data_IF_398281074222
#
_entry.id   IF_398281074222
#
_cell.length_a   1.000
_cell.length_b   1.000
_cell.length_c   1.000
_cell.angle_alpha   90.00
_cell.angle_beta   90.00
_cell.angle_gamma   90.00
#
_symmetry.space_group_name_H-M   'P 1'
#
loop_
_entity.id
_entity.type
_entity.pdbx_description
1 polymer ?
#
# COMPACT_ATOMS: atom_id res chain seq x y z
N UNK A 1 -11.65 14.53 9.25
CA UNK A 1 -10.44 13.79 8.33
C UNK A 1 -10.21 11.99 8.99
N UNK A 2 -11.18 11.31 8.55
CA UNK A 2 -10.68 9.93 9.43
C UNK A 2 -9.37 9.01 8.40
N UNK A 3 -8.63 8.14 9.51
CA UNK A 3 -7.81 7.48 9.14
C UNK A 3 -7.57 7.08 7.76
N UNK A 4 -8.80 6.27 7.40
CA UNK A 4 -9.02 5.86 6.29
C UNK A 4 -8.85 6.75 5.24
N UNK A 5 -9.83 8.01 5.44
CA UNK A 5 -9.17 9.22 4.09
C UNK A 5 -7.51 9.28 4.01
N UNK A 6 -7.18 9.66 5.28
CA UNK A 6 -5.39 9.77 5.45
C UNK A 6 -4.68 8.62 4.23
N UNK A 7 -5.29 7.26 5.03
CA UNK A 7 -4.73 6.37 4.44
C UNK A 7 -4.66 6.34 2.65
N UNK A 8 -5.54 5.97 1.99
CA UNK A 8 -6.28 6.58 1.20
C UNK A 8 -5.46 7.68 0.31
N UNK A 9 -5.53 8.71 0.44
CA UNK A 9 -4.59 10.10 0.00
C UNK A 9 -3.37 10.43 -0.32
N UNK A 10 -2.73 9.27 1.10
CA UNK A 10 -0.79 8.57 1.00
C UNK A 10 -0.86 7.98 -0.18
N UNK A 11 -2.05 6.61 -0.14
CA UNK A 11 -1.89 5.48 -1.24
C UNK A 11 -1.84 6.13 -2.50
N UNK A 12 -2.26 7.42 -2.83
CA UNK A 12 -2.63 7.25 -4.59
C UNK A 12 -2.39 8.69 -4.72
N UNK A 13 -1.78 9.46 -4.10
CA UNK A 13 -1.13 10.40 -4.33
C UNK A 13 -1.90 11.73 -4.94
N UNK A 14 -3.42 11.55 -4.37
CA UNK A 14 -4.23 12.24 -4.31
C UNK A 14 -5.32 11.89 -3.13
N UNK A 15 -6.05 13.33 -3.29
CA UNK A 15 -6.94 13.54 -2.70
C UNK A 15 -8.28 12.53 -2.50
N UNK A 16 -8.36 12.17 -4.00
CA UNK A 16 -9.75 11.26 -4.43
C UNK A 16 -9.39 10.23 -4.54
N UNK A 17 -10.06 8.93 -3.80
CA UNK A 17 -9.99 7.45 -4.53
C UNK A 17 -10.33 7.52 -5.63
N UNK A 18 -9.04 6.97 -6.54
CA UNK A 18 -9.41 6.56 -7.96
C UNK A 18 -10.12 5.59 -8.10
N UNK A 19 -10.73 5.75 -9.56
CA UNK A 19 -11.56 4.89 -9.72
C UNK A 19 -10.82 3.47 -9.89
N UNK A 20 -12.24 2.18 -10.31
CA UNK A 20 -11.74 1.00 -10.13
C UNK A 20 -11.45 1.03 -11.56
N UNK A 21 -10.31 0.60 -12.14
CA UNK A 21 -9.87 0.27 -13.58
C UNK A 21 -10.75 -0.80 -14.21
N UNK A 22 -11.63 -1.63 -13.54
CA UNK A 22 -12.09 -2.75 -13.98
C UNK A 22 -13.60 -2.56 -14.16
N UNK A 23 -14.33 -2.16 -13.42
CA UNK A 23 -15.43 -1.55 -13.05
C UNK A 23 -16.00 -0.33 -12.85
N UNK A 24 -15.42 0.79 -12.83
CA UNK A 24 -15.59 2.16 -11.97
C UNK A 24 -15.76 2.47 -10.80
N UNK A 25 -15.99 1.60 -10.08
CA UNK A 25 -16.32 1.89 -8.56
C UNK A 25 -15.66 2.56 -7.65
N UNK A 26 -15.69 3.71 -6.73
CA UNK A 26 -14.77 4.62 -5.93
C UNK A 26 -14.80 3.51 -4.59
N UNK A 27 -15.73 2.84 -4.47
CA UNK A 27 -15.80 2.08 -2.89
C UNK A 27 -14.55 1.22 -2.71
N UNK A 28 -13.19 1.72 -1.84
CA UNK A 28 -12.36 0.67 -1.64
C UNK A 28 -12.12 0.04 -0.50
N UNK A 29 -11.98 -0.78 -0.05
CA UNK A 29 -11.82 -1.58 1.76
C UNK A 29 -10.15 -1.96 1.63
N UNK A 30 -9.72 -1.63 2.69
CA UNK A 30 -8.12 -1.90 2.90
C UNK A 30 -8.12 -3.28 4.12
N UNK A 31 -7.12 -4.26 3.42
CA UNK A 31 -6.85 -5.11 4.21
C UNK A 31 -6.45 -5.15 5.84
N UNK A 32 -7.66 -5.40 6.44
CA UNK A 32 -7.46 -5.74 8.27
C UNK A 32 -5.81 -5.80 8.25
N UNK A 33 -5.31 -7.02 7.74
CA UNK A 33 -3.84 -7.59 7.83
C UNK A 33 -2.74 -7.36 6.83
N UNK A 34 -1.96 -6.34 7.32
CA UNK A 34 -0.67 -6.50 6.10
C UNK A 34 -0.40 -7.51 5.36
N UNK A 35 -0.14 -7.55 4.05
CA UNK A 35 0.43 -8.83 3.20
C UNK A 35 1.89 -8.87 3.18
N UNK A 36 3.03 -9.57 3.26
CA UNK A 36 4.14 -9.44 2.62
C UNK A 36 4.74 -9.45 1.40
N UNK A 37 4.78 -8.77 0.87
CA UNK A 37 5.54 -9.09 -0.71
C UNK A 37 7.01 -9.83 -0.69
N UNK A 38 7.07 -10.46 -1.25
CA UNK A 38 8.33 -11.38 -0.89
C UNK A 38 9.24 -10.74 -1.76
N UNK A 39 10.72 -10.06 -1.21
CA UNK A 39 11.40 -9.45 -2.02
C UNK A 39 12.03 -10.19 -3.18
N UNK A 40 12.40 -10.07 -4.01
CA UNK A 40 13.26 -10.65 -5.22
C UNK A 40 15.14 -10.17 -4.81
N UNK A 41 15.41 -10.77 -5.09
CA UNK A 41 17.28 -10.49 -5.28
C UNK A 41 17.06 -10.36 -7.09
N UNK A 42 18.67 -9.21 -7.31
CA UNK A 42 18.75 -9.02 -8.82
C UNK A 42 18.89 -10.21 -10.18
N UNK A 43 18.91 -11.50 -9.30
CA UNK A 43 18.72 -12.93 -10.55
C UNK A 43 16.66 -13.04 -10.50
N UNK A 44 16.36 -12.38 -9.93
CA UNK A 44 15.04 -12.66 -9.94
C UNK A 44 14.16 -13.87 -8.55
N UNK A 45 15.40 -14.46 -7.85
CA UNK A 45 15.07 -15.24 -6.96
C UNK A 45 14.36 -14.50 -5.95
N UNK A 46 13.51 -15.11 -5.16
CA UNK A 46 13.10 -15.08 -3.87
C UNK A 46 13.94 -14.98 -2.37
N UNK A 47 14.12 -13.51 -1.93
CA UNK A 47 14.96 -13.65 -0.73
C UNK A 47 14.16 -13.92 0.84
N UNK A 48 14.61 -15.66 1.46
CA UNK A 48 14.03 -16.19 2.08
C UNK A 48 13.44 -15.23 3.25
N UNK A 49 12.79 -14.65 4.13
CA UNK A 49 12.70 -14.35 4.99
C UNK A 49 12.29 -12.60 5.14
N UNK A 50 12.84 -12.16 3.70
CA UNK A 50 12.90 -11.01 3.53
C UNK A 50 11.28 -10.32 2.56
N UNK A 51 10.79 -9.58 3.11
CA UNK A 51 9.61 -9.13 2.31
C UNK A 51 8.92 -7.27 2.88
N UNK A 52 8.07 -6.67 1.91
CA UNK A 52 7.69 -5.59 2.13
C UNK A 52 6.28 -5.66 2.71
N UNK A 53 6.16 -5.22 3.55
CA UNK A 53 4.61 -4.98 4.32
C UNK A 53 3.99 -4.14 3.83
N UNK A 54 2.96 -4.52 2.79
CA UNK A 54 2.16 -3.99 1.80
C UNK A 54 0.42 -3.89 2.39
N UNK A 55 -0.49 -2.84 2.41
CA UNK A 55 -1.62 -3.03 2.33
C UNK A 55 -2.71 -2.78 1.13
N UNK A 56 -3.16 -3.98 1.36
CA UNK A 56 -4.34 -4.68 -0.37
C UNK A 56 -5.15 -3.77 -0.26
N UNK A 57 -5.79 -2.88 -1.03
CA UNK A 57 -7.31 -2.15 -1.39
C UNK A 57 -7.99 -3.37 -2.27
N UNK A 58 -8.72 -3.57 -1.86
CA UNK A 58 -9.86 -4.33 -2.02
C UNK A 58 -11.29 -3.40 -3.05
N UNK A 59 -11.17 -3.15 -4.31
CA UNK A 59 -12.26 -2.66 -4.72
C UNK A 59 -13.92 -3.29 -4.53
N UNK A 60 -15.17 -2.31 -3.63
CA UNK A 60 -16.23 -2.98 -3.41
C UNK A 60 -16.76 -3.76 -4.24
N UNK A 61 -16.72 -3.18 -5.72
CA UNK A 61 -17.57 -3.39 -6.35
C UNK A 61 -17.62 -4.56 -7.29
N UNK A 62 -16.18 -4.79 -7.55
CA UNK A 62 -15.87 -6.07 -8.50
C UNK A 62 -14.69 -7.09 -7.92
N UNK A 63 -14.21 -6.68 -6.46
CA UNK A 63 -13.63 -7.35 -6.07
C UNK A 63 -11.76 -7.15 -6.38
N UNK A 64 -11.63 -6.79 -7.64
CA UNK A 64 -10.47 -5.63 -8.00
C UNK A 64 -9.68 -5.64 -6.81
N UNK A 65 -8.44 -6.24 -6.87
CA UNK A 65 -7.27 -6.34 -5.78
C UNK A 65 -6.21 -5.44 -5.99
N UNK A 66 -5.85 -4.22 -5.57
CA UNK A 66 -4.24 -3.53 -5.88
C UNK A 66 -3.55 -3.47 -4.41
N UNK A 67 -2.51 -3.66 -4.61
CA UNK A 67 -1.03 -3.59 -3.39
C UNK A 67 -0.35 -2.37 -3.32
N UNK A 68 -0.56 -1.77 -2.57
CA UNK A 68 0.02 -0.34 -1.90
C UNK A 68 0.93 -0.12 -0.88
N UNK A 69 2.35 -0.27 -1.67
CA UNK A 69 3.41 -0.04 -0.49
C UNK A 69 3.51 1.17 0.48
N UNK A 70 3.44 1.16 1.55
CA UNK A 70 3.58 2.38 2.20
C UNK A 70 5.24 2.26 1.86
N UNK A 71 5.14 3.59 1.36
CA UNK A 71 7.19 4.05 1.12
C UNK A 71 8.02 3.97 2.39
N UNK A 72 8.87 2.93 2.41
CA UNK A 72 9.22 2.76 3.62
C UNK A 72 9.68 3.97 4.24
N UNK A 73 9.16 4.01 5.67
CA UNK A 73 9.74 5.34 6.54
C UNK A 73 11.02 5.26 6.46
N UNK A 74 11.93 5.79 6.05
CA UNK A 74 13.73 6.32 6.34
C UNK A 74 13.16 5.97 7.63
N UNK A 75 14.49 5.64 8.43
CA UNK A 75 14.29 5.35 9.95
C UNK A 75 14.59 6.68 10.19
N UNK A 76 14.03 6.88 11.33
CA UNK A 76 14.40 8.85 11.81
C UNK A 76 15.71 8.89 11.92
N UNK A 77 16.16 9.72 11.39
CA UNK A 77 17.63 9.96 11.76
C UNK A 77 18.15 10.57 13.27
N UNK A 78 18.43 9.77 13.95
CA UNK A 78 18.39 10.28 15.25
C UNK A 78 19.18 11.35 15.63
N UNK A 79 20.36 11.80 14.43
CA UNK A 79 21.33 13.06 14.43
C UNK A 79 21.00 13.87 13.63
N UNK A 80 19.28 14.12 13.77
CA UNK A 80 19.15 15.47 12.94
C UNK A 80 18.16 16.61 14.26
N UNK A 81 19.21 16.72 14.99
CA UNK A 81 18.72 17.42 16.05
C UNK A 81 20.35 18.66 16.55
N UNK A 82 20.24 19.83 16.04
CA UNK A 82 21.26 20.72 16.24
C UNK A 82 20.62 22.26 15.73
#
# INVERSE_FOLDING_TARGET
MSETQRLRARLTGQAVAPKCPFCGASNWSVSATPMILPAAGDDGALIPGQGYPVRALVCGGCGFVRTHMREAVEPANPDAAD
#
